data_IF_790782765026
#
_entry.id   IF_790782765026
#
_cell.length_a   1.000
_cell.length_b   1.000
_cell.length_c   1.000
_cell.angle_alpha   90.00
_cell.angle_beta   90.00
_cell.angle_gamma   90.00
#
_symmetry.space_group_name_H-M   'P 1'
#
loop_
_entity.id
_entity.type
_entity.pdbx_description
1 polymer ?
#
# COMPACT_ATOMS: atom_id res chain seq x y z
N UNK A 1 -20.50 -16.84 -46.35
CA UNK A 1 -19.68 -17.83 -45.36
C UNK A 1 -18.24 -17.15 -45.07
N UNK A 2 -18.18 -15.78 -44.22
CA UNK A 2 -17.17 -15.58 -44.23
C UNK A 2 -17.27 -14.92 -43.06
N UNK A 3 -17.90 -14.56 -41.98
CA UNK A 3 -18.81 -14.65 -40.69
C UNK A 3 -18.50 -15.81 -39.86
N UNK A 4 -19.00 -16.98 -40.19
CA UNK A 4 -18.34 -18.42 -39.22
C UNK A 4 -16.95 -18.56 -38.62
N UNK A 5 -16.31 -18.48 -40.29
CA UNK A 5 -14.79 -18.78 -40.03
C UNK A 5 -14.37 -17.64 -39.11
N UNK A 6 -14.47 -16.27 -39.09
CA UNK A 6 -14.24 -15.55 -37.85
C UNK A 6 -14.19 -15.57 -36.32
N UNK A 7 -15.72 -16.11 -36.61
CA UNK A 7 -16.35 -16.54 -35.06
C UNK A 7 -15.83 -17.45 -34.47
N UNK A 8 -14.61 -18.16 -34.93
CA UNK A 8 -14.40 -19.67 -34.13
C UNK A 8 -12.78 -18.73 -33.54
N UNK A 9 -12.36 -17.97 -34.23
CA UNK A 9 -11.02 -17.13 -33.99
C UNK A 9 -11.25 -16.12 -32.72
N UNK A 10 -12.28 -15.62 -32.73
CA UNK A 10 -12.94 -14.57 -31.35
C UNK A 10 -13.29 -15.76 -30.49
N UNK A 11 -13.73 -16.82 -30.39
CA UNK A 11 -13.92 -17.38 -29.20
C UNK A 11 -13.06 -17.89 -28.52
N UNK A 12 -11.84 -18.28 -29.02
CA UNK A 12 -10.56 -18.36 -28.76
C UNK A 12 -9.52 -17.52 -27.61
N UNK A 13 -10.06 -16.08 -28.85
CA UNK A 13 -9.21 -14.76 -27.88
C UNK A 13 -10.16 -14.42 -26.81
N UNK A 14 -11.66 -14.88 -26.79
CA UNK A 14 -12.20 -14.57 -25.56
C UNK A 14 -12.19 -15.34 -23.91
N UNK A 15 -11.92 -16.80 -24.74
CA UNK A 15 -11.39 -17.52 -23.61
C UNK A 15 -9.91 -17.22 -23.39
N UNK A 16 -9.28 -16.90 -23.61
CA UNK A 16 -7.91 -16.41 -22.92
C UNK A 16 -8.00 -14.92 -22.19
N UNK A 17 -8.94 -14.02 -22.48
CA UNK A 17 -9.54 -12.81 -22.07
C UNK A 17 -10.22 -13.15 -20.66
N UNK A 18 -11.01 -14.44 -20.41
CA UNK A 18 -11.87 -14.59 -19.18
C UNK A 18 -10.72 -15.15 -18.49
N UNK A 19 -10.30 -15.97 -18.97
CA UNK A 19 -9.06 -16.16 -18.23
C UNK A 19 -8.07 -15.77 -17.49
N UNK A 20 -7.84 -14.60 -18.26
CA UNK A 20 -7.00 -13.31 -17.77
C UNK A 20 -7.42 -12.57 -16.44
N UNK A 21 -9.07 -12.16 -16.73
CA UNK A 21 -9.88 -11.70 -16.05
C UNK A 21 -10.00 -12.51 -14.50
N UNK A 22 -10.11 -13.41 -15.03
CA UNK A 22 -10.09 -14.87 -13.56
C UNK A 22 -9.07 -14.82 -13.20
N UNK A 23 -7.66 -14.72 -13.58
CA UNK A 23 -6.54 -15.10 -12.75
C UNK A 23 -6.12 -13.41 -12.06
N UNK A 24 -6.85 -11.98 -12.93
CA UNK A 24 -6.30 -10.92 -12.03
C UNK A 24 -7.49 -10.63 -11.03
N UNK A 25 -8.62 -11.47 -10.89
CA UNK A 25 -9.31 -11.52 -9.88
C UNK A 25 -9.25 -12.28 -8.81
N UNK A 26 -8.71 -13.16 -8.88
CA UNK A 26 -8.08 -14.65 -7.90
C UNK A 26 -6.72 -14.16 -7.47
N UNK A 27 -5.98 -13.35 -8.40
CA UNK A 27 -4.57 -12.29 -7.90
C UNK A 27 -4.69 -11.30 -6.79
N UNK A 28 -6.15 -10.28 -7.23
CA UNK A 28 -6.65 -8.90 -6.28
C UNK A 28 -7.00 -9.75 -5.38
N UNK A 29 -7.82 -10.86 -4.71
CA UNK A 29 -8.37 -11.64 -3.10
C UNK A 29 -7.10 -11.97 -2.89
N UNK A 30 -6.34 -12.31 -3.09
CA UNK A 30 -4.79 -12.98 -2.31
C UNK A 30 -4.09 -11.82 -2.42
N UNK A 31 -3.81 -10.99 -2.77
CA UNK A 31 -3.64 -9.64 -2.33
C UNK A 31 -4.44 -8.54 -0.79
N UNK A 32 -5.54 -8.98 -1.06
CA UNK A 32 -6.49 -8.32 -0.24
C UNK A 32 -6.31 -8.92 1.38
N UNK A 33 -6.05 -10.89 1.03
CA UNK A 33 -5.89 -11.41 2.49
C UNK A 33 -4.23 -11.29 3.16
N UNK A 34 -3.63 -11.44 1.98
CA UNK A 34 -2.56 -10.73 2.36
C UNK A 34 -2.22 -9.20 3.08
N UNK A 35 -3.12 -8.04 2.34
CA UNK A 35 -3.21 -7.05 3.11
C UNK A 35 -3.78 -6.76 4.51
N UNK A 36 -4.92 -8.01 4.31
CA UNK A 36 -5.19 -8.18 5.77
C UNK A 36 -4.19 -8.89 6.75
N UNK A 37 -3.68 -9.36 6.53
CA UNK A 37 -3.20 -9.86 6.99
C UNK A 37 -1.70 -9.04 7.87
N UNK A 38 -1.14 -8.33 7.29
CA UNK A 38 -0.28 -7.17 6.93
C UNK A 38 -0.60 -5.90 7.95
N UNK A 39 -2.39 -5.71 8.15
CA UNK A 39 -2.62 -4.73 8.85
C UNK A 39 -2.97 -5.20 10.15
N UNK A 40 -1.78 -4.89 11.29
CA UNK A 40 -1.85 -5.00 12.43
C UNK A 40 -3.27 -3.90 12.98
N UNK A 41 -4.51 -4.55 13.60
CA UNK A 41 -4.79 -3.72 14.70
C UNK A 41 -4.48 -2.31 15.21
N UNK A 42 -5.87 -1.54 15.24
CA UNK A 42 -5.89 0.00 14.92
C UNK A 42 -4.46 0.81 14.97
N UNK A 43 -4.17 1.41 14.49
CA UNK A 43 -2.69 2.25 14.43
C UNK A 43 -3.33 3.50 15.25
N UNK A 44 -3.99 3.51 15.68
CA UNK A 44 -4.37 4.67 16.48
C UNK A 44 -5.92 4.09 17.91
N UNK A 45 -5.36 3.72 19.04
CA UNK A 45 -6.13 3.15 20.35
C UNK A 45 -5.68 4.63 20.78
N UNK A 46 -7.25 5.36 20.91
CA UNK A 46 -6.94 6.16 22.07
C UNK A 46 -6.43 6.10 23.23
N UNK A 47 -5.28 6.71 23.66
CA UNK A 47 -4.84 6.29 25.15
C UNK A 47 -5.82 6.33 26.20
N UNK A 48 -6.45 5.31 26.52
CA UNK A 48 -7.17 5.50 27.98
C UNK A 48 -6.75 5.86 28.96
N UNK A 49 -6.39 7.45 28.86
CA UNK A 49 -5.63 7.42 30.27
C UNK A 49 -5.52 9.00 30.13
N UNK A 50 -5.61 10.09 30.88
CA UNK A 50 -5.57 11.51 30.82
C UNK A 50 -4.18 11.86 30.33
N UNK A 51 -4.14 12.09 29.20
CA UNK A 51 -3.42 12.82 28.70
C UNK A 51 -2.99 14.58 28.45
N UNK A 52 -1.79 14.39 29.66
CA UNK A 52 -1.50 15.86 30.29
C UNK A 52 -0.24 15.96 29.09
N UNK A 53 -0.56 17.06 28.21
CA UNK A 53 0.01 17.57 27.41
C UNK A 53 1.34 18.24 28.20
N UNK A 54 2.49 17.28 28.45
CA UNK A 54 3.80 18.12 28.84
C UNK A 54 4.71 18.79 27.71
N UNK A 55 4.69 20.27 27.83
CA UNK A 55 5.25 20.74 27.28
C UNK A 55 6.69 20.88 27.93
N UNK A 56 7.78 19.92 27.05
CA UNK A 56 8.90 20.23 27.37
C UNK A 56 9.63 21.51 26.86
N UNK A 57 9.26 22.58 28.21
CA UNK A 57 9.78 24.24 27.99
C UNK A 57 11.39 23.52 28.04
N UNK A 58 12.06 23.65 26.83
CA UNK A 58 13.75 23.99 26.50
C UNK A 58 15.00 22.64 27.33
N UNK A 59 15.79 22.49 26.13
CA UNK A 59 17.12 21.66 26.76
C UNK A 59 16.51 20.91 26.56
N UNK A 60 17.05 19.70 25.49
CA UNK A 60 17.92 18.56 24.84
C UNK A 60 18.08 18.39 23.64
N UNK A 61 18.51 18.83 23.10
CA UNK A 61 19.68 18.52 21.99
C UNK A 61 18.39 18.21 20.62
N UNK A 62 18.25 18.95 19.98
CA UNK A 62 17.52 18.95 18.92
C UNK A 62 18.97 18.98 17.86
N UNK A 63 19.60 17.78 17.65
CA UNK A 63 20.29 17.47 16.47
C UNK A 63 20.33 18.58 15.75
N UNK A 64 20.41 19.63 15.18
CA UNK A 64 19.90 20.31 14.32
C UNK A 64 20.71 19.66 13.19
N UNK A 65 20.35 19.41 12.30
CA UNK A 65 20.77 18.36 10.80
C UNK A 65 22.09 19.52 10.62
N UNK A 66 23.16 19.20 10.23
CA UNK A 66 24.01 20.40 10.53
C UNK A 66 24.38 20.73 8.24
N UNK A 67 23.16 20.56 7.64
CA UNK A 67 22.89 20.48 6.43
C UNK A 67 21.52 19.86 5.97
N UNK A 68 21.25 20.58 4.26
CA UNK A 68 20.46 20.00 3.64
C UNK A 68 20.76 18.36 3.44
N UNK A 69 21.51 17.70 3.47
CA UNK A 69 22.15 16.38 2.84
C UNK A 69 21.43 15.71 4.10
N UNK A 70 21.84 16.06 5.24
CA UNK A 70 21.25 15.26 7.05
C UNK A 70 19.99 14.86 6.86
N UNK A 71 19.36 16.28 6.39
CA UNK A 71 17.63 15.85 6.17
C UNK A 71 16.91 15.08 5.49
N UNK A 72 17.59 15.15 4.35
CA UNK A 72 17.34 14.04 3.17
C UNK A 72 17.65 13.04 3.82
N UNK A 73 18.47 12.44 4.54
CA UNK A 73 18.81 10.82 5.07
C UNK A 73 18.19 10.62 6.10
N UNK A 74 17.16 11.46 6.79
CA UNK A 74 16.47 11.34 7.51
C UNK A 74 15.24 11.03 7.13
N UNK A 75 14.71 11.97 6.03
CA UNK A 75 13.70 11.84 5.46
C UNK A 75 13.37 10.29 5.00
N UNK A 76 14.51 9.91 4.04
CA UNK A 76 14.53 8.92 3.44
C UNK A 76 14.46 7.39 4.83
N UNK A 77 14.75 7.51 5.67
CA UNK A 77 15.09 6.82 7.16
C UNK A 77 13.74 6.47 7.76
N UNK A 78 13.08 7.73 8.09
CA UNK A 78 11.52 7.99 8.77
C UNK A 78 10.93 7.46 7.87
N UNK A 79 10.85 8.40 6.65
CA UNK A 79 9.46 7.82 5.84
C UNK A 79 8.66 8.92 6.06
N UNK A 80 8.38 9.86 6.03
CA UNK A 80 7.57 10.81 6.68
C UNK A 80 6.92 10.19 8.22
#
# INVERSE_FOLDING_TARGET
MIFHFRIGKWIERLRFGLLFVVFTFALYHLLLIVTQVMEPMPKYKEPVGRAVKVFQSDSAVAVKPEGMGDRLKLFYWIGE
#
